data_IF_467931259543
#
_entry.id   IF_467931259543
#
_cell.length_a   1.000
_cell.length_b   1.000
_cell.length_c   1.000
_cell.angle_alpha   90.00
_cell.angle_beta   90.00
_cell.angle_gamma   90.00
#
_symmetry.space_group_name_H-M   'P 1'
#
loop_
_entity.id
_entity.type
_entity.pdbx_description
1 polymer ?
#
# COMPACT_ATOMS: atom_id res chain seq x y z
N UNK A 1 -8.88 0.98 7.87
CA UNK A 1 -8.49 0.45 7.33
C UNK A 1 -8.18 0.90 5.61
N UNK A 2 -7.05 0.58 4.88
CA UNK A 2 -6.68 1.29 3.99
C UNK A 2 -6.95 0.07 2.86
N UNK A 3 -6.84 0.36 1.43
CA UNK A 3 -6.83 -0.10 0.42
C UNK A 3 -5.70 0.74 -0.58
N UNK A 4 -4.86 -0.18 -1.98
CA UNK A 4 -3.71 0.65 -2.58
C UNK A 4 -3.70 -0.23 -3.41
N UNK A 5 -3.17 0.08 -4.34
CA UNK A 5 -3.69 -0.20 -5.72
C UNK A 5 -2.12 -0.48 -6.53
N UNK A 6 -1.24 -1.66 -6.77
CA UNK A 6 0.06 -2.13 -7.03
C UNK A 6 0.11 -2.87 -8.07
N UNK A 7 -0.39 -2.19 -9.23
CA UNK A 7 -0.64 -2.84 -10.93
C UNK A 7 0.57 -2.82 -11.33
N UNK A 8 0.92 -1.96 -11.96
CA UNK A 8 2.74 -1.77 -12.48
C UNK A 8 3.83 -2.61 -12.28
N UNK A 9 3.97 -2.26 -10.81
CA UNK A 9 5.31 -3.27 -9.99
C UNK A 9 4.51 -4.84 -10.44
N UNK A 10 3.48 -4.84 -10.64
CA UNK A 10 3.16 -6.34 -10.39
C UNK A 10 3.47 -6.94 -11.55
N UNK A 11 2.90 -5.99 -12.73
CA UNK A 11 2.96 -6.91 -14.13
C UNK A 11 4.42 -6.58 -14.23
N UNK A 12 5.31 -6.01 -14.00
CA UNK A 12 6.83 -5.94 -14.59
C UNK A 12 7.72 -7.22 -13.44
N UNK A 13 7.30 -7.43 -11.96
CA UNK A 13 7.97 -8.45 -11.69
C UNK A 13 6.72 -9.14 -10.42
N UNK A 14 6.03 -9.83 -10.82
CA UNK A 14 4.76 -9.98 -9.95
C UNK A 14 4.79 -10.10 -8.75
N UNK A 15 5.83 -11.23 -8.61
CA UNK A 15 5.94 -11.66 -7.10
C UNK A 15 6.16 -10.17 -6.16
N UNK A 16 7.14 -9.43 -6.41
CA UNK A 16 7.74 -8.14 -5.39
C UNK A 16 7.15 -7.17 -5.45
N UNK A 17 6.56 -7.24 -7.03
CA UNK A 17 5.34 -6.02 -7.11
C UNK A 17 4.06 -6.05 -6.16
N UNK A 18 3.80 -7.76 -5.73
CA UNK A 18 2.46 -7.96 -5.02
C UNK A 18 2.85 -7.61 -3.31
N UNK A 19 3.80 -8.62 -3.46
CA UNK A 19 4.36 -8.57 -2.01
C UNK A 19 5.46 -6.77 -1.21
N UNK A 20 5.39 -6.13 -1.83
CA UNK A 20 5.44 -4.61 -1.59
C UNK A 20 4.09 -3.87 -1.68
N UNK A 21 3.25 -4.81 -2.51
CA UNK A 21 1.96 -4.19 -2.13
C UNK A 21 1.60 -4.26 -0.84
N UNK A 22 1.22 -5.67 -0.41
CA UNK A 22 1.25 -6.14 1.09
C UNK A 22 1.55 -5.36 2.37
N UNK A 23 3.31 -4.80 1.83
CA UNK A 23 3.88 -4.29 3.04
C UNK A 23 3.55 -2.83 3.00
N UNK A 24 3.42 -2.33 2.16
CA UNK A 24 3.07 -0.81 2.05
C UNK A 24 1.75 -0.32 2.57
N UNK A 25 0.69 -1.37 2.59
CA UNK A 25 -0.93 -1.03 2.61
C UNK A 25 -0.94 -1.37 4.06
N UNK A 26 0.26 -2.12 4.99
CA UNK A 26 0.57 -2.85 6.41
C UNK A 26 1.35 -1.64 6.96
N UNK A 27 2.27 -1.12 6.52
CA UNK A 27 2.58 0.22 6.74
C UNK A 27 1.85 1.15 6.99
N UNK A 28 0.80 1.65 5.81
CA UNK A 28 -0.16 2.65 5.99
C UNK A 28 -1.11 2.48 7.35
N UNK A 29 -1.41 1.38 7.68
CA UNK A 29 -1.85 1.06 8.72
C UNK A 29 -1.45 1.41 10.02
N UNK A 30 0.14 0.80 9.97
CA UNK A 30 0.85 1.28 11.79
C UNK A 30 1.14 3.01 11.55
N UNK A 31 1.08 3.53 10.58
CA UNK A 31 1.48 5.15 10.48
C UNK A 31 0.40 5.50 11.19
N UNK A 32 -1.12 4.84 10.97
CA UNK A 32 -1.92 5.36 11.92
C UNK A 32 -1.84 5.05 13.44
N UNK A 33 -1.00 3.88 13.93
CA UNK A 33 -1.00 3.50 15.24
C UNK A 33 -1.29 2.66 15.29
N UNK A 34 -2.44 1.64 14.41
CA UNK A 34 -2.50 0.91 14.59
C UNK A 34 -2.21 -0.57 14.54
N UNK A 35 -2.60 -1.88 15.22
CA UNK A 35 -2.03 -3.12 15.30
C UNK A 35 -2.36 -3.44 13.98
N UNK A 36 -1.95 -4.04 12.63
CA UNK A 36 -2.83 -4.95 11.25
C UNK A 36 -3.02 -5.95 11.85
N UNK A 37 -3.93 -6.41 11.47
CA UNK A 37 -5.23 -7.88 12.28
C UNK A 37 -5.17 -8.64 10.96
N UNK A 38 -5.74 -7.95 9.85
CA UNK A 38 -5.94 -8.88 8.47
C UNK A 38 -5.55 -8.19 6.96
N UNK A 39 -5.11 -8.96 6.32
CA UNK A 39 -5.32 -8.61 4.91
C UNK A 39 -6.50 -9.09 4.01
N UNK A 40 -6.41 -8.45 3.51
CA UNK A 40 -7.89 -8.82 1.80
C UNK A 40 -6.70 -8.52 0.47
N UNK A 41 -6.73 -9.55 -0.88
CA UNK A 41 -6.67 -8.64 -1.41
C UNK A 41 -8.13 -8.94 -2.92
N UNK A 42 -7.94 -7.74 -3.57
CA UNK A 42 -8.77 -7.59 -4.68
C UNK A 42 -7.83 -7.91 -6.20
N UNK A 43 -7.98 -8.95 -6.81
CA UNK A 43 -6.82 -9.52 -8.18
C UNK A 43 -8.22 -9.30 -8.95
N UNK A 44 -7.73 -8.36 -10.15
CA UNK A 44 -7.94 -8.73 -11.62
C UNK A 44 -7.42 -8.90 -12.68
N UNK A 45 -7.64 -9.81 -13.66
CA UNK A 45 -6.67 -10.23 -14.69
C UNK A 45 -7.24 -10.13 -16.09
N UNK A 46 -6.74 -9.91 -16.82
CA UNK A 46 -7.26 -10.19 -18.48
C UNK A 46 -8.02 -11.39 -18.59
N UNK A 47 -8.49 -12.07 -19.62
CA UNK A 47 -9.01 -13.87 -19.53
C UNK A 47 -7.48 -14.67 -19.08
N UNK A 48 -8.55 -15.69 -18.34
CA UNK A 48 -7.51 -16.93 -17.56
C UNK A 48 -6.55 -17.61 -18.33
N UNK A 49 -6.99 -17.18 -19.84
CA UNK A 49 -6.07 -18.63 -20.99
C UNK A 49 -4.80 -17.58 -21.45
N UNK A 50 -5.26 -16.27 -21.65
CA UNK A 50 -4.05 -14.96 -21.93
C UNK A 50 -2.42 -15.44 -21.00
N UNK A 51 -1.24 -15.43 -22.42
CA UNK A 51 -0.33 -15.93 -22.18
C UNK A 51 0.07 -14.61 -20.72
N UNK A 52 -0.42 -13.30 -20.94
CA UNK A 52 -0.16 -12.57 -19.87
C UNK A 52 -0.43 -13.37 -18.03
N UNK A 53 -1.95 -13.26 -18.40
CA UNK A 53 -2.69 -13.79 -16.94
C UNK A 53 -1.76 -15.21 -16.58
N UNK A 54 -1.30 -16.00 -17.30
CA UNK A 54 -0.37 -17.24 -17.03
C UNK A 54 0.94 -16.48 -16.35
N UNK A 55 1.54 -15.50 -17.20
CA UNK A 55 2.49 -14.84 -16.46
C UNK A 55 2.62 -14.45 -15.05
N UNK A 56 1.80 -13.60 -15.11
CA UNK A 56 1.15 -12.51 -13.94
C UNK A 56 0.42 -13.22 -12.93
N UNK A 57 -0.30 -13.73 -13.14
CA UNK A 57 -1.09 -14.35 -11.46
C UNK A 57 -0.37 -15.19 -10.59
N UNK A 58 0.29 -16.11 -11.14
CA UNK A 58 1.01 -17.06 -10.03
C UNK A 58 2.08 -16.18 -8.72
N UNK A 59 2.73 -15.12 -9.98
CA UNK A 59 3.82 -14.95 -8.92
C UNK A 59 2.88 -13.86 -7.67
N UNK A 60 1.78 -13.27 -8.47
CA UNK A 60 0.98 -12.19 -7.48
C UNK A 60 0.33 -13.05 -6.38
N UNK A 61 -0.30 -13.96 -6.70
CA UNK A 61 -0.94 -15.16 -5.36
C UNK A 61 0.62 -14.87 -4.90
N UNK A 62 1.48 -15.47 -5.15
CA UNK A 62 2.85 -15.91 -4.58
C UNK A 62 3.60 -15.00 -3.57
N UNK A 63 3.33 -13.87 -3.98
CA UNK A 63 3.88 -12.86 -3.19
C UNK A 63 2.86 -11.97 -2.73
N UNK A 64 2.11 -12.07 -2.80
CA UNK A 64 0.87 -11.93 -1.90
C UNK A 64 0.76 -12.47 -0.72
N UNK A 65 1.00 -13.82 -0.91
CA UNK A 65 0.48 -15.23 0.34
C UNK A 65 2.43 -14.88 1.16
N UNK A 66 3.28 -15.07 0.40
CA UNK A 66 4.66 -15.09 0.92
C UNK A 66 4.90 -13.43 1.82
N UNK A 67 4.81 -12.89 1.58
CA UNK A 67 4.26 -11.70 2.54
C UNK A 67 3.58 -11.57 3.80
N UNK A 68 2.51 -11.73 3.06
CA UNK A 68 1.09 -11.89 4.48
C UNK A 68 1.28 -12.94 5.30
N UNK A 69 1.64 -14.26 5.21
CA UNK A 69 2.07 -15.15 5.82
C UNK A 69 2.95 -15.25 6.88
N UNK A 70 4.40 -14.63 6.33
CA UNK A 70 5.13 -14.25 6.83
C UNK A 70 5.10 -13.39 8.07
N UNK A 71 4.32 -12.23 7.80
CA UNK A 71 4.14 -11.22 8.52
C UNK A 71 3.12 -11.73 9.90
N UNK A 72 2.73 -12.91 9.82
CA UNK A 72 1.83 -13.73 10.81
C UNK A 72 0.32 -12.80 10.53
N UNK A 73 -0.09 -12.47 9.23
CA UNK A 73 -1.47 -11.84 9.25
C UNK A 73 -2.37 -12.65 8.61
N UNK A 74 -3.58 -13.04 8.74
CA UNK A 74 -4.26 -13.85 8.23
C UNK A 74 -5.03 -13.05 6.58
N UNK A 75 -5.07 -14.14 5.65
CA UNK A 75 -5.26 -13.22 4.62
C UNK A 75 -6.94 -13.98 4.70
N UNK A 76 -7.95 -12.71 4.84
CA UNK A 76 -9.85 -13.70 5.55
C UNK A 76 -10.55 -13.27 4.15
N UNK A 77 -10.02 -12.90 2.55
CA UNK A 77 -10.98 -13.08 1.59
C UNK A 77 -10.12 -12.20 0.45
N UNK A 78 -11.23 -11.31 -0.14
CA UNK A 78 -10.88 -11.21 -1.71
C UNK A 78 -12.02 -11.38 -2.84
N UNK A 79 -10.94 -11.35 -4.17
CA UNK A 79 -12.14 -11.56 -5.45
C UNK A 79 -10.81 -11.80 -5.82
N UNK A 80 -11.27 -12.57 -6.96
CA UNK A 80 -10.58 -12.46 -8.58
C UNK A 80 -11.07 -12.79 -9.65
N UNK A 81 -11.20 -11.63 -10.19
CA UNK A 81 -11.63 -11.58 -11.54
C UNK A 81 -10.86 -11.66 -13.04
N UNK A 82 -11.37 -12.48 -14.01
CA UNK A 82 -10.97 -12.52 -15.40
C UNK A 82 -12.10 -11.58 -16.05
N UNK A 83 -11.43 -10.50 -17.02
CA UNK A 83 -11.89 -9.43 -17.84
C UNK A 83 -11.13 -9.12 -19.10
N UNK A 84 -11.46 -9.28 -20.48
CA UNK A 84 -10.66 -8.44 -21.07
C UNK A 84 -10.40 -7.48 -21.00
N UNK A 85 -10.77 -6.21 -20.49
CA UNK A 85 -10.76 -4.93 -19.81
C UNK A 85 -9.09 -4.86 -18.93
N UNK A 86 -8.86 -5.87 -17.92
CA UNK A 86 -7.76 -6.15 -17.71
C UNK A 86 -6.26 -6.54 -18.12
N UNK A 87 -6.36 -6.97 -19.72
CA UNK A 87 -5.77 -7.58 -20.63
C UNK A 87 -4.31 -6.35 -20.41
N UNK A 88 -2.65 -6.76 -20.63
CA UNK A 88 -2.25 -5.73 -20.27
C UNK A 88 -1.92 -5.49 -18.96
N UNK A 89 -2.97 -5.06 -18.09
CA UNK A 89 -2.87 -3.84 -16.83
C UNK A 89 -3.42 -4.47 -15.91
N UNK A 90 -3.10 -5.21 -14.88
CA UNK A 90 -4.17 -6.06 -14.28
C UNK A 90 -3.93 -5.32 -12.99
N UNK A 91 -5.48 -5.21 -11.99
CA UNK A 91 -5.46 -4.75 -10.89
C UNK A 91 -4.81 -6.13 -9.35
N UNK A 92 -4.29 -5.22 -8.96
CA UNK A 92 -3.43 -6.14 -7.99
C UNK A 92 -3.58 -5.29 -6.66
N UNK A 93 -4.53 -4.98 -5.76
CA UNK A 93 -5.18 -4.49 -4.65
C UNK A 93 -4.91 -4.98 -3.29
N UNK A 94 -4.22 -4.20 -2.47
CA UNK A 94 -3.82 -5.08 -1.29
C UNK A 94 -5.15 -4.07 -0.37
N UNK A 95 -5.47 -4.86 0.36
CA UNK A 95 -6.86 -4.09 1.77
C UNK A 95 -5.75 -4.53 3.10
N UNK A 96 -5.35 -3.68 4.20
CA UNK A 96 -5.30 -4.18 5.21
C UNK A 96 -6.17 -3.42 6.00
N UNK A 97 -6.71 -4.15 7.52
CA UNK A 97 -7.20 -3.90 8.26
C UNK A 97 -6.53 -3.92 9.99
N UNK A 98 -6.69 -2.82 10.50
CA UNK A 98 -6.36 -2.39 11.15
C UNK A 98 -6.99 -2.34 12.65
N UNK A 99 -6.71 -2.25 14.03
CA UNK A 99 -7.18 -2.12 14.95
C UNK A 99 -6.11 -1.16 15.93
N UNK A 100 -6.91 0.11 16.82
CA UNK A 100 -6.25 1.24 17.22
C UNK A 100 -7.45 1.20 19.02
N UNK A 101 -7.19 1.73 20.04
CA UNK A 101 -7.76 2.48 20.70
C UNK A 101 -7.82 4.21 20.18
N UNK A 102 -9.28 4.51 20.14
CA UNK A 102 -9.07 6.05 19.61
C UNK A 102 -8.30 6.79 19.88
N UNK A 103 -7.98 7.05 21.18
CA UNK A 103 -7.28 7.88 21.91
C UNK A 103 -5.38 7.44 21.59
N UNK A 104 -5.22 6.27 21.00
CA UNK A 104 -3.79 5.94 20.15
C UNK A 104 -3.85 6.51 18.76
N UNK A 105 -4.70 6.82 18.13
CA UNK A 105 -4.58 7.52 16.74
C UNK A 105 -3.00 8.58 16.76
N UNK A 106 -2.41 7.97 15.56
CA UNK A 106 -1.26 8.90 14.83
C UNK A 106 -1.48 9.35 13.85
N UNK A 107 -1.01 10.51 13.97
CA UNK A 107 -1.12 11.62 12.37
C UNK A 107 0.36 11.78 11.40
N UNK A 108 0.15 11.70 10.23
CA UNK A 108 1.60 12.40 10.05
C UNK A 108 1.62 13.95 9.72
N UNK A 109 2.26 14.68 10.75
CA UNK A 109 2.86 16.07 11.10
C UNK A 109 4.22 16.05 11.78
N UNK A 110 4.10 17.15 11.29
CA UNK A 110 5.85 17.52 12.13
C UNK A 110 5.31 18.65 12.78
N UNK A 111 5.60 18.89 14.07
CA UNK A 111 4.89 19.73 14.74
C UNK A 111 6.10 19.76 16.00
N UNK A 112 5.84 21.03 16.39
CA UNK A 112 7.02 21.53 17.71
C UNK A 112 8.35 21.82 17.34
N UNK A 113 8.74 22.67 17.20
CA UNK A 113 10.40 23.71 16.87
C UNK A 113 11.15 22.49 17.72
N UNK A 114 12.39 22.10 17.01
CA UNK A 114 13.38 21.58 17.34
C UNK A 114 12.90 20.32 18.13
N UNK A 115 12.10 19.66 17.55
CA UNK A 115 11.84 18.26 17.82
C UNK A 115 12.64 17.07 16.47
N UNK A 116 12.86 16.65 17.08
CA UNK A 116 13.40 15.50 16.19
C UNK A 116 12.96 14.31 14.67
N UNK A 117 13.69 14.58 13.84
CA UNK A 117 12.89 13.51 12.27
C UNK A 117 13.89 12.18 12.74
N UNK A 118 13.34 11.67 13.03
CA UNK A 118 14.26 10.38 13.21
C UNK A 118 13.57 9.05 11.64
N UNK A 119 14.72 8.61 11.20
CA UNK A 119 14.76 7.64 10.20
C UNK A 119 14.59 6.44 10.55
N UNK A 120 13.90 5.17 10.36
CA UNK A 120 14.24 4.14 10.90
C UNK A 120 13.30 2.99 10.10
N UNK A 121 14.05 1.73 10.49
CA UNK A 121 13.73 0.42 9.73
C UNK A 121 15.05 0.16 8.83
N UNK A 122 14.48 -0.76 7.36
CA UNK A 122 15.79 -0.80 6.45
C UNK A 122 16.48 0.82 5.95
N UNK A 123 17.77 0.22 5.55
CA UNK A 123 18.59 1.21 4.95
C UNK A 123 18.52 1.07 3.45
N UNK A 124 18.49 2.77 3.17
CA UNK A 124 18.03 2.88 1.79
C UNK A 124 18.94 2.47 0.60
N UNK A 125 18.81 1.96 -0.31
CA UNK A 125 19.22 1.63 -1.19
C UNK A 125 18.74 2.22 -2.28
N UNK A 126 19.61 1.45 -3.75
CA UNK A 126 18.70 2.14 -5.26
C UNK A 126 17.64 1.25 -5.52
N UNK A 127 16.95 0.47 -4.74
CA UNK A 127 15.48 -0.20 -5.22
C UNK A 127 14.40 0.83 -5.31
N UNK A 128 13.48 0.71 -6.93
CA UNK A 128 12.22 1.60 -6.40
C UNK A 128 12.31 2.78 -6.97
N UNK A 129 13.64 2.80 -6.94
CA UNK A 129 13.69 4.60 -7.53
C UNK A 129 12.90 5.00 -8.70
N UNK A 130 12.37 5.85 -8.58
CA UNK A 130 11.17 6.24 -9.77
C UNK A 130 10.33 5.15 -10.20
N UNK A 131 9.79 4.56 -9.09
CA UNK A 131 9.15 3.18 -9.36
C UNK A 131 7.20 3.98 -9.62
N UNK A 132 6.94 4.47 -8.51
CA UNK A 132 5.66 5.43 -8.92
C UNK A 132 5.57 6.54 -10.12
N UNK A 133 6.73 7.19 -10.15
CA UNK A 133 6.77 7.98 -11.25
C UNK A 133 6.89 7.65 -12.58
N UNK A 134 7.80 6.22 -12.83
CA UNK A 134 7.98 5.74 -14.08
C UNK A 134 6.81 4.92 -14.16
N UNK A 135 6.52 4.38 -13.46
CA UNK A 135 5.74 2.79 -13.97
C UNK A 135 4.22 3.62 -13.77
N UNK A 136 3.94 4.36 -12.93
CA UNK A 136 2.75 4.91 -13.37
C UNK A 136 1.81 5.62 -14.06
N UNK A 137 3.29 5.82 -14.89
CA UNK A 137 2.66 6.35 -16.16
C UNK A 137 3.10 6.25 -17.73
N UNK A 138 3.82 4.87 -17.80
CA UNK A 138 4.34 3.48 -18.83
C UNK A 138 3.36 3.20 -19.13
N UNK A 139 3.49 3.07 -20.24
CA UNK A 139 2.84 1.76 -21.30
C UNK A 139 3.50 1.17 -21.72
N UNK A 140 2.78 -0.46 -20.98
CA UNK A 140 3.79 -1.59 -21.11
C UNK A 140 3.82 -2.22 -22.91
N UNK A 141 4.38 -1.77 -23.70
CA UNK A 141 4.69 -2.37 -25.33
C UNK A 141 5.29 -4.09 -25.28
N UNK A 142 4.88 -4.47 -26.29
CA UNK A 142 5.25 -5.60 -26.24
C UNK A 142 6.95 -5.61 -26.71
N UNK A 143 8.08 -6.02 -26.30
CA UNK A 143 9.26 -6.09 -26.17
C UNK A 143 10.02 -4.62 -25.91
N UNK A 144 9.20 -4.44 -24.96
CA UNK A 144 10.30 -3.26 -23.96
C UNK A 144 10.88 -3.86 -22.84
N UNK A 145 12.20 -2.85 -22.82
CA UNK A 145 13.34 -3.61 -21.92
C UNK A 145 12.65 -3.53 -20.35
N UNK A 146 12.50 -4.16 -19.66
CA UNK A 146 12.41 -4.29 -17.74
C UNK A 146 13.09 -3.30 -17.57
N UNK A 147 12.28 -2.27 -16.82
CA UNK A 147 13.11 -1.88 -15.56
C UNK A 147 12.75 -2.20 -14.51
N UNK A 148 13.48 -2.99 -14.42
CA UNK A 148 13.89 -3.62 -12.95
C UNK A 148 14.32 -3.03 -11.71
N UNK A 149 15.52 -2.08 -11.90
CA UNK A 149 15.39 -0.91 -10.84
C UNK A 149 14.51 -0.22 -10.46
N UNK A 150 13.56 0.07 -10.91
CA UNK A 150 12.07 1.04 -10.17
C UNK A 150 11.17 0.20 -9.80
N UNK A 151 11.66 -1.66 -10.06
CA UNK A 151 11.01 -2.34 -8.54
C UNK A 151 11.34 -2.39 -7.46
N UNK A 152 10.13 -2.19 -6.45
CA UNK A 152 10.53 -2.54 -5.30
C UNK A 152 10.95 -3.77 -4.91
N UNK A 153 11.63 -3.90 -3.87
CA UNK A 153 12.21 -5.34 -2.88
C UNK A 153 11.65 -5.41 -1.89
N UNK A 154 10.20 -6.17 -1.45
CA UNK A 154 10.17 -6.55 -0.20
C UNK A 154 11.17 -7.54 0.95
N UNK A 155 11.23 -7.45 2.25
CA UNK A 155 11.44 -7.86 3.03
C UNK A 155 10.20 -8.05 4.42
N UNK A 156 9.81 -9.49 4.13
CA UNK A 156 8.54 -9.31 4.99
C UNK A 156 9.07 -9.65 6.64
N UNK A 157 10.58 -10.11 7.05
CA UNK A 157 10.58 -10.47 8.38
C UNK A 157 11.04 -8.85 8.93
N UNK A 158 12.18 -8.09 7.81
CA UNK A 158 12.28 -6.70 8.55
C UNK A 158 11.15 -6.16 9.25
N UNK A 159 9.86 -6.12 7.72
CA UNK A 159 8.65 -5.43 8.29
C UNK A 159 8.08 -5.79 9.37
N UNK A 160 7.67 -7.06 9.80
CA UNK A 160 7.35 -8.16 10.94
C UNK A 160 8.27 -7.33 12.27
N UNK A 161 8.88 -7.39 11.77
CA UNK A 161 9.95 -6.54 13.57
C UNK A 161 9.91 -5.34 13.73
N UNK A 162 10.02 -4.41 12.27
CA UNK A 162 9.24 -2.78 11.98
C UNK A 162 8.15 -2.80 13.06
N UNK A 163 6.72 -3.69 12.61
CA UNK A 163 5.48 -3.52 13.19
C UNK A 163 5.46 -3.57 14.83
N UNK A 164 6.27 -4.34 15.56
CA UNK A 164 6.41 -4.25 17.33
C UNK A 164 7.08 -3.34 17.34
N UNK A 165 8.24 -2.93 16.23
CA UNK A 165 9.48 -1.84 16.82
C UNK A 165 8.23 -0.94 17.13
N UNK A 166 7.20 -0.30 16.03
CA UNK A 166 6.41 1.32 15.92
C UNK A 166 5.75 0.65 16.99
N UNK A 167 4.56 -0.64 17.51
CA UNK A 167 3.79 -0.34 18.41
C UNK A 167 4.58 -0.40 19.73
N UNK A 168 5.61 -0.92 20.17
CA UNK A 168 6.57 -0.16 21.29
C UNK A 168 6.27 1.13 21.23
N UNK A 169 6.98 1.68 20.14
CA UNK A 169 7.22 3.22 20.48
C UNK A 169 6.15 4.40 21.07
N UNK A 170 4.97 3.54 20.14
CA UNK A 170 3.80 4.22 20.32
C UNK A 170 3.12 3.69 22.34
N UNK A 171 2.93 2.54 22.61
CA UNK A 171 3.12 2.52 23.84
C UNK A 171 3.80 3.35 24.81
N UNK A 172 4.84 3.47 24.25
CA UNK A 172 6.12 4.49 25.43
C UNK A 172 5.52 5.86 25.08
N UNK A 173 4.59 6.09 24.00
CA UNK A 173 4.30 7.50 23.83
C UNK A 173 5.51 8.70 23.57
N UNK A 174 6.31 8.12 22.59
CA UNK A 174 7.71 9.07 22.23
C UNK A 174 7.37 9.49 20.85
N UNK A 175 6.61 9.43 20.16
CA UNK A 175 6.14 9.51 18.82
C UNK A 175 5.20 10.66 19.23
N UNK A 176 5.49 11.83 18.11
CA UNK A 176 5.32 12.92 17.71
C UNK A 176 3.92 13.28 16.47
N UNK A 177 4.63 12.59 16.19
CA UNK A 177 4.02 12.36 14.74
C UNK A 177 5.09 11.59 13.59
N UNK A 178 4.48 10.51 12.72
CA UNK A 178 4.75 9.15 11.71
C UNK A 178 4.28 9.29 10.42
N UNK A 179 4.86 8.67 9.76
CA UNK A 179 4.67 8.35 7.67
C UNK A 179 5.43 7.36 7.61
N UNK A 180 4.83 6.71 6.97
CA UNK A 180 6.03 5.62 6.81
C UNK A 180 5.83 6.08 5.28
N UNK A 181 7.72 4.94 4.29
CA UNK A 181 8.33 5.63 3.52
C UNK A 181 7.72 4.81 2.18
N UNK A 182 6.75 4.44 1.20
CA UNK A 182 6.21 4.14 0.31
C UNK A 182 6.95 4.22 -1.14
N UNK A 183 6.06 5.27 -1.53
CA UNK A 183 6.11 6.32 -3.11
C UNK A 183 7.23 7.30 -3.16
N UNK A 184 7.44 7.20 -4.06
CA UNK A 184 8.60 8.64 -4.03
C UNK A 184 9.81 8.80 -2.03
N UNK A 185 9.75 7.66 -1.27
CA UNK A 185 10.33 7.56 -0.41
C UNK A 185 10.58 8.89 0.81
N UNK A 186 11.79 9.38 0.58
CA UNK A 186 12.18 10.37 1.58
C UNK A 186 11.53 11.69 1.01
N UNK A 187 11.53 12.25 -0.41
CA UNK A 187 11.03 13.53 -0.80
C UNK A 187 9.10 13.17 -0.31
N UNK A 188 8.88 12.11 -0.68
CA UNK A 188 7.30 12.31 -0.10
C UNK A 188 7.03 12.47 1.29
N UNK A 189 7.53 11.05 2.47
CA UNK A 189 7.32 11.58 3.93
C UNK A 189 7.65 12.64 4.52
N UNK A 190 9.34 12.89 3.99
CA UNK A 190 9.13 14.69 4.30
C UNK A 190 8.64 15.53 4.59
N UNK A 191 8.21 15.93 2.93
CA UNK A 191 6.78 17.09 2.54
C UNK A 191 5.76 16.53 3.23
N UNK A 192 5.26 15.89 2.94
CA UNK A 192 3.94 15.26 3.77
C UNK A 192 4.02 15.77 5.49
N UNK A 193 4.82 15.00 6.17
CA UNK A 193 5.12 15.50 7.21
C UNK A 193 5.33 17.08 7.96
N UNK A 194 5.88 17.79 7.11
CA UNK A 194 6.47 19.21 7.22
C UNK A 194 5.26 20.03 6.39
N UNK A 195 4.45 19.77 5.63
CA UNK A 195 2.95 20.26 5.08
C UNK A 195 1.73 20.03 6.16
N UNK A 196 2.27 18.86 7.00
CA UNK A 196 0.97 19.04 7.93
C UNK A 196 0.99 19.65 8.89
N UNK A 197 2.33 19.89 9.59
CA UNK A 197 2.92 20.38 10.49
C UNK A 197 3.12 21.70 10.90
N UNK A 198 3.15 22.30 12.04
CA UNK A 198 3.25 23.94 13.03
C UNK A 198 4.00 24.56 12.43
N UNK A 199 5.15 24.42 11.37
CA UNK A 199 6.40 24.56 10.80
C UNK A 199 7.43 24.61 10.01
N UNK A 200 8.74 24.56 9.30
CA UNK A 200 9.18 23.91 8.53
C UNK A 200 9.96 22.76 9.22
N UNK A 201 10.71 22.12 8.19
CA UNK A 201 11.60 21.35 8.70
C UNK A 201 12.97 21.39 7.91
N UNK A 202 14.12 21.07 8.58
CA UNK A 202 15.38 20.87 7.98
C UNK A 202 15.93 19.33 7.86
N UNK A 203 16.33 18.56 7.14
CA UNK A 203 16.36 17.28 6.71
C UNK A 203 18.00 17.34 6.39
N UNK A 204 19.01 16.43 6.84
CA UNK A 204 20.13 16.39 6.30
C UNK A 204 20.66 14.40 5.64
N UNK A 205 20.59 14.78 4.19
CA UNK A 205 20.86 13.02 3.76
C UNK A 205 22.08 12.64 3.78
N UNK A 206 23.04 13.19 4.51
CA UNK A 206 24.12 12.75 5.49
C UNK A 206 24.42 11.74 6.13
N UNK A 207 23.14 11.59 6.70
CA UNK A 207 22.80 11.03 7.90
C UNK A 207 21.65 9.98 7.78
N UNK A 208 21.39 9.97 6.58
CA UNK A 208 20.85 8.74 6.09
C UNK A 208 21.29 7.56 6.07
N UNK A 209 21.05 6.27 6.73
CA UNK A 209 21.43 5.05 6.60
C UNK A 209 21.43 4.19 5.44
N UNK A 210 22.49 4.73 4.61
CA UNK A 210 22.70 3.71 2.83
C UNK A 210 22.85 2.16 2.99
N UNK A 211 22.43 1.56 1.94
CA UNK A 211 22.84 0.06 1.92
C UNK A 211 23.75 0.68 0.65
N UNK A 212 23.73 1.64 -0.06
CA UNK A 212 24.38 1.32 -1.43
C UNK A 212 25.41 2.45 -1.49
N UNK A 213 26.76 2.61 -2.07
CA UNK A 213 27.47 3.78 -1.52
C UNK A 213 27.49 4.63 -2.69
N UNK A 214 27.78 5.81 -2.57
CA UNK A 214 27.48 6.64 -3.74
C UNK A 214 26.05 7.32 -4.13
N UNK A 215 25.01 7.03 -3.16
CA UNK A 215 23.97 7.87 -3.76
C UNK A 215 24.11 9.10 -4.02
N UNK A 216 23.64 9.67 -5.04
CA UNK A 216 23.07 11.09 -5.25
C UNK A 216 22.09 11.52 -4.07
N UNK A 217 22.16 13.05 -3.91
CA UNK A 217 20.86 13.44 -3.22
C UNK A 217 19.35 12.93 -3.93
N UNK A 218 19.42 12.74 -5.00
CA UNK A 218 18.00 12.53 -6.23
C UNK A 218 17.92 11.28 -5.44
N UNK A 219 18.99 9.76 -5.94
CA UNK A 219 18.63 8.80 -5.22
C UNK A 219 18.46 8.75 -4.19
N UNK A 220 18.98 9.29 -3.07
CA UNK A 220 18.24 8.41 -1.52
C UNK A 220 16.76 9.40 -1.56
N UNK A 221 16.42 10.60 -2.10
CA UNK A 221 15.26 11.02 -1.90
C UNK A 221 14.21 10.21 -2.59
N UNK A 222 13.96 10.01 -3.72
CA UNK A 222 13.66 9.02 -4.47
C UNK A 222 13.34 7.15 -4.61
N UNK A 223 14.04 6.85 -3.78
CA UNK A 223 14.83 5.62 -3.22
C UNK A 223 13.26 5.10 -2.63
N UNK A 224 12.81 4.15 -3.07
CA UNK A 224 11.34 3.17 -2.60
C UNK A 224 11.87 2.22 -1.75
N UNK A 225 12.77 2.23 -1.18
CA UNK A 225 13.40 0.42 -0.13
C UNK A 225 12.53 1.11 0.83
N UNK A 226 11.48 -0.50 0.62
CA UNK A 226 10.66 -0.30 1.38
C UNK A 226 11.19 -0.89 3.30
N UNK A 227 9.96 -1.23 4.45
CA UNK A 227 10.29 -1.42 5.52
C UNK A 227 11.12 -0.32 6.40
N UNK A 228 10.55 0.86 6.24
CA UNK A 228 11.24 2.17 6.50
C UNK A 228 9.74 3.02 7.30
N UNK A 229 9.69 3.68 8.26
CA UNK A 229 9.11 4.74 8.65
C UNK A 229 10.37 6.15 8.92
N UNK A 230 9.31 7.14 8.94
CA UNK A 230 9.48 8.51 9.43
C UNK A 230 8.83 8.96 10.54
N UNK A 231 9.97 8.97 11.70
CA UNK A 231 8.94 9.69 12.72
C UNK A 231 9.04 10.93 13.65
N UNK A 232 8.51 12.05 13.93
CA UNK A 232 9.13 13.06 15.05
C UNK A 232 9.01 12.67 16.10
N UNK A 233 9.73 13.33 17.09
CA UNK A 233 10.43 12.88 18.31
C UNK A 233 11.23 13.89 19.08
N UNK A 234 10.20 14.50 20.25
CA UNK A 234 10.49 15.34 21.10
C UNK A 234 11.98 15.10 21.63
N UNK A 235 13.08 16.27 21.86
CA UNK A 235 14.40 15.98 22.01
C UNK A 235 14.32 14.86 23.09
N UNK A 236 14.10 15.22 24.34
CA UNK A 236 13.76 14.57 25.58
C UNK A 236 13.03 12.76 25.75
N UNK A 237 12.85 12.97 24.19
CA UNK A 237 12.00 11.21 23.97
C UNK A 237 13.21 10.71 23.13
N UNK A 238 14.32 11.04 22.36
CA UNK A 238 15.14 10.91 21.53
C UNK A 238 16.29 9.40 22.44
N UNK A 239 16.43 9.68 22.79
CA UNK A 239 17.44 8.10 23.90
C UNK A 239 16.33 7.14 24.13
N UNK A 240 15.19 6.98 24.28
CA UNK A 240 13.98 6.06 24.73
C UNK A 240 13.76 5.24 23.24
N UNK A 241 13.78 6.42 22.32
CA UNK A 241 13.23 5.92 20.98
C UNK A 241 14.04 5.07 20.37
N UNK A 242 15.73 5.48 20.60
CA UNK A 242 16.65 4.52 19.92
C UNK A 242 17.04 3.24 20.76
N UNK A 243 16.80 3.17 22.35
CA UNK A 243 16.74 2.26 23.11
C UNK A 243 15.56 1.28 22.37
N UNK A 244 14.52 1.61 22.12
CA UNK A 244 13.26 0.68 21.33
C UNK A 244 14.01 0.27 20.31
N UNK A 245 14.06 1.04 19.43
CA UNK A 245 14.98 0.46 18.07
C UNK A 245 15.94 -0.20 18.01
N UNK A 246 16.93 -0.38 19.56
CA UNK A 246 18.08 -0.90 19.36
C UNK A 246 17.65 -2.46 19.80
N UNK A 247 16.67 -2.37 20.80
CA UNK A 247 15.89 -3.50 21.14
C UNK A 247 15.45 -4.36 20.28
N UNK A 248 14.87 -4.13 19.06
CA UNK A 248 14.35 -4.64 17.91
C UNK A 248 15.37 -4.72 17.20
N UNK A 249 16.50 -4.20 17.18
CA UNK A 249 17.76 -4.87 16.27
C UNK A 249 17.13 -3.70 14.62
N UNK A 250 16.49 -2.99 14.84
CA UNK A 250 15.81 -1.69 13.81
C UNK A 250 17.34 -0.65 13.79
N UNK A 251 17.49 -0.57 12.49
CA UNK A 251 18.67 0.62 12.31
C UNK A 251 17.31 2.39 12.56
N UNK A 252 18.22 3.37 13.16
CA UNK A 252 17.44 4.12 13.53
C UNK A 252 18.66 5.15 13.36
N UNK A 253 18.11 6.38 12.93
CA UNK A 253 19.27 7.45 12.18
C UNK A 253 17.89 9.03 12.98
N UNK A 254 18.92 10.12 13.41
CA UNK A 254 18.59 11.50 13.29
C UNK A 254 18.86 12.14 12.28
N UNK A 255 17.56 12.17 11.16
CA UNK A 255 18.10 12.83 9.84
C UNK A 255 17.45 14.23 9.75
N UNK A 256 17.37 14.81 10.91
CA UNK A 256 16.79 16.41 10.83
C UNK A 256 15.70 16.79 11.82
N UNK A 257 15.36 17.72 11.78
CA UNK A 257 14.69 18.52 12.85
C UNK A 257 13.06 19.61 12.51
N UNK A 258 12.32 19.66 13.18
CA UNK A 258 11.06 20.57 12.63
C UNK A 258 12.02 22.05 13.12
N UNK A 259 11.77 22.74 12.55
CA UNK A 259 12.24 24.60 12.29
C UNK A 259 10.62 24.77 12.56
N UNK A 260 10.72 26.72 12.18
CA UNK A 260 9.95 27.71 12.37
C UNK A 260 10.11 27.95 10.47
N UNK A 261 8.81 28.46 10.58
CA UNK A 261 8.64 28.35 8.94
C UNK A 261 7.72 27.83 8.17
N UNK A 262 7.38 27.56 7.12
CA UNK A 262 6.97 26.80 6.37
C UNK A 262 7.94 25.78 5.32
N UNK A 263 9.20 25.94 5.65
CA UNK A 263 10.17 25.42 4.05
C UNK A 263 10.45 23.86 4.84
N UNK A 264 10.43 23.32 3.42
CA UNK A 264 11.26 22.16 3.45
C UNK A 264 13.28 22.38 3.09
N UNK A 265 13.57 22.07 3.91
CA UNK A 265 15.03 22.63 3.44
C UNK A 265 15.64 21.31 3.70
N UNK A 266 16.75 20.60 2.47
CA UNK A 266 16.98 19.23 2.22
C UNK A 266 18.36 19.88 2.32
N UNK A 267 19.85 18.90 2.93
CA UNK A 267 21.09 19.24 2.73
C UNK A 267 21.46 17.52 2.12
N UNK A 268 22.39 18.02 1.35
CA UNK A 268 23.53 16.98 1.17
C UNK A 268 25.32 17.57 1.14
N UNK A 269 25.66 17.08 1.57
CA UNK A 269 27.09 17.23 1.61
C UNK A 269 27.71 18.88 1.60
N UNK A 270 27.04 19.35 2.94
CA UNK A 270 26.83 20.25 3.13
C UNK A 270 25.95 21.54 2.16
N UNK A 271 25.45 21.29 0.94
CA UNK A 271 24.78 22.25 0.04
C UNK A 271 23.15 21.95 0.42
N UNK A 272 22.51 22.89 0.09
CA UNK A 272 21.51 23.01 0.19
C UNK A 272 20.43 22.22 -1.26
N UNK A 273 20.01 21.26 -1.44
CA UNK A 273 19.22 20.87 -2.65
C UNK A 273 17.86 20.48 -2.68
N UNK A 274 17.75 21.01 -1.57
CA UNK A 274 16.09 21.69 -1.79
C UNK A 274 15.64 22.69 -0.46
N UNK A 275 15.15 23.48 -1.24
CA UNK A 275 14.48 24.57 -0.25
C UNK A 275 13.46 25.08 -0.85
N UNK A 276 12.16 24.65 -0.39
CA UNK A 276 11.04 25.19 -0.89
C UNK A 276 9.74 25.23 0.03
N UNK A 277 8.89 25.58 0.21
CA UNK A 277 7.36 25.45 0.91
C UNK A 277 6.79 24.34 0.88
N UNK A 278 6.77 23.37 1.79
CA UNK A 278 6.56 21.82 1.65
C UNK A 278 4.52 22.10 1.46
N UNK A 279 4.09 22.95 1.79
CA UNK A 279 2.47 22.64 1.09
C UNK A 279 2.83 22.87 -0.20
N UNK A 280 3.63 23.60 -0.94
CA UNK A 280 3.84 23.52 -2.14
C UNK A 280 4.11 22.05 -2.80
N UNK A 281 4.85 21.19 -2.42
CA UNK A 281 5.58 20.04 -3.02
C UNK A 281 4.03 19.25 -2.39
N UNK A 282 3.42 19.17 -1.51
CA UNK A 282 3.04 17.90 -0.85
C UNK A 282 1.10 18.17 -1.40
N UNK A 283 0.89 19.53 -1.61
CA UNK A 283 -1.16 19.72 -1.16
C UNK A 283 -1.29 20.68 -2.37
N UNK A 284 -0.58 21.57 -3.19
CA UNK A 284 -0.93 22.98 -3.70
C UNK A 284 -0.79 22.08 -5.12
N UNK A 285 -1.02 21.02 -5.27
CA UNK A 285 -1.14 20.47 -6.89
C UNK A 285 -2.26 20.54 -7.68
N UNK A 286 -2.26 21.13 -8.98
CA UNK A 286 -3.49 21.64 -9.71
C UNK A 286 -4.47 20.81 -9.38
N UNK A 287 -6.08 21.35 -9.12
CA UNK A 287 -7.03 20.93 -9.10
C UNK A 287 -7.77 21.02 -10.75
N UNK A 288 -7.97 19.76 -11.15
CA UNK A 288 -8.46 20.20 -12.39
C UNK A 288 -9.86 19.66 -12.56
N UNK A 289 -10.77 20.84 -12.79
CA UNK A 289 -12.48 20.48 -13.36
C UNK A 289 -12.97 19.82 -14.62
N UNK A 290 -12.67 18.30 -14.73
CA UNK A 290 -12.78 17.85 -15.46
C UNK A 290 -14.19 17.70 -16.30
N UNK A 291 -14.73 18.29 -17.42
CA UNK A 291 -15.89 18.04 -18.05
C UNK A 291 -16.13 16.81 -18.44
N UNK A 292 -17.40 16.31 -17.67
CA UNK A 292 -18.14 15.01 -18.07
C UNK A 292 -19.36 15.24 -18.61
N UNK A 293 -19.84 13.84 -18.98
CA UNK A 293 -21.19 14.14 -19.74
C UNK A 293 -21.61 12.73 -19.69
N UNK A 294 -23.73 12.70 -19.75
CA UNK A 294 -23.28 11.14 -19.82
C UNK A 294 -23.24 10.47 -21.23
N UNK A 295 -23.16 9.60 -21.43
CA UNK A 295 -22.79 8.43 -22.76
C UNK A 295 -24.15 8.39 -23.39
N UNK A 296 -24.16 8.68 -24.64
CA UNK A 296 -25.44 8.68 -24.99
C UNK A 296 -26.21 7.05 -25.62
N UNK A 297 -24.99 6.10 -25.46
CA UNK A 297 -25.30 4.96 -25.20
C UNK A 297 -25.81 4.47 -24.13
N UNK A 298 -26.14 4.94 -23.24
CA UNK A 298 -26.84 4.96 -21.76
C UNK A 298 -28.28 4.71 -21.66
N UNK A 299 -29.21 5.51 -22.69
CA UNK A 299 -30.13 5.60 -22.80
C UNK A 299 -31.17 3.92 -23.86
N UNK A 300 -29.45 3.82 -24.78
CA UNK A 300 -30.10 2.77 -25.43
C UNK A 300 -29.88 1.22 -24.88
N UNK A 301 -29.26 1.40 -23.79
CA UNK A 301 -28.92 0.39 -22.88
C UNK A 301 -30.61 0.32 -21.90
N UNK A 302 -31.42 0.85 -21.57
CA UNK A 302 -32.35 1.36 -20.35
C UNK A 302 -33.33 1.15 -21.65
N UNK A 303 -33.65 0.47 -22.84
CA UNK A 303 -34.44 -0.34 -23.85
C UNK A 303 -34.15 -1.52 -24.27
N UNK A 304 -33.08 -2.07 -23.32
CA UNK A 304 -32.60 -3.50 -23.89
C UNK A 304 -33.42 -4.55 -22.68
N UNK A 305 -34.31 -5.17 -23.53
CA UNK A 305 -35.22 -6.10 -23.09
C UNK A 305 -34.15 -7.53 -22.63
N UNK A 306 -33.40 -7.75 -22.81
CA UNK A 306 -32.60 -9.20 -22.62
C UNK A 306 -33.17 -10.01 -23.64
N UNK A 307 -32.47 -10.50 -24.68
CA UNK A 307 -32.83 -11.29 -25.57
C UNK A 307 -32.06 -12.48 -26.07
N UNK A 308 -31.47 -13.12 -24.87
CA UNK A 308 -30.69 -14.52 -24.48
C UNK A 308 -31.80 -15.97 -24.75
N UNK A 309 -31.59 -16.14 -26.20
CA UNK A 309 -32.00 -17.11 -26.51
C UNK A 309 -31.65 -18.71 -26.61
N UNK A 310 -30.53 -18.75 -25.48
CA UNK A 310 -29.85 -19.93 -25.02
C UNK A 310 -30.53 -20.65 -24.57
N UNK A 311 -30.91 -22.82 -25.04
CA UNK A 311 -31.18 -23.25 -24.11
C UNK A 311 -30.43 -23.60 -22.60
N UNK A 312 -31.46 -23.96 -21.63
CA UNK A 312 -30.95 -23.99 -20.25
C UNK A 312 -29.41 -24.52 -19.97
N UNK A 313 -29.16 -25.98 -21.19
CA UNK A 313 -28.44 -27.22 -20.46
C UNK A 313 -26.85 -25.99 -21.33
N UNK A 314 -27.35 -25.15 -22.62
CA UNK A 314 -26.40 -24.68 -22.86
C UNK A 314 -25.91 -23.23 -22.23
N UNK A 315 -26.81 -22.90 -21.57
CA UNK A 315 -26.50 -21.84 -20.48
C UNK A 315 -25.98 -22.11 -19.27
N UNK A 316 -26.27 -23.44 -18.52
CA UNK A 316 -25.50 -23.79 -17.67
C UNK A 316 -24.19 -24.59 -18.20
N UNK A 317 -23.88 -25.13 -19.09
CA UNK A 317 -22.27 -25.70 -19.40
C UNK A 317 -21.41 -24.16 -20.09
N UNK A 318 -21.97 -23.33 -20.32
CA UNK A 318 -21.27 -21.56 -20.34
C UNK A 318 -20.73 -21.25 -19.00
N UNK A 319 -22.03 -21.52 -18.09
CA UNK A 319 -21.80 -21.17 -16.74
C UNK A 319 -20.58 -21.92 -16.20
N UNK A 320 -20.87 -23.49 -15.79
CA UNK A 320 -19.90 -23.77 -15.12
C UNK A 320 -18.47 -23.79 -15.74
N UNK A 321 -18.08 -23.65 -17.08
CA UNK A 321 -17.25 -23.65 -17.58
C UNK A 321 -16.39 -22.52 -18.01
N UNK A 322 -17.16 -21.90 -17.13
CA UNK A 322 -16.48 -19.67 -16.90
C UNK A 322 -15.50 -20.02 -15.78
N UNK A 323 -14.07 -19.29 -16.20
CA UNK A 323 -13.31 -18.84 -15.42
C UNK A 323 -13.64 -18.28 -14.62
N UNK A 324 -14.56 -17.10 -14.06
CA UNK A 324 -15.22 -16.39 -13.49
C UNK A 324 -15.95 -16.54 -12.21
N UNK A 325 -16.36 -18.38 -12.53
CA UNK A 325 -17.27 -19.39 -11.61
C UNK A 325 -16.48 -20.22 -11.06
N UNK A 326 -15.04 -20.35 -11.70
CA UNK A 326 -14.42 -21.52 -10.93
C UNK A 326 -14.39 -21.35 -9.46
N UNK A 327 -13.62 -22.46 -8.50
CA UNK A 327 -13.22 -22.28 -7.71
C UNK A 327 -11.81 -21.45 -7.57
N UNK A 328 -11.34 -20.73 -6.60
CA UNK A 328 -10.70 -19.87 -5.93
C UNK A 328 -9.30 -20.31 -4.73
N UNK A 329 -9.65 -21.86 -4.54
CA UNK A 329 -8.82 -22.95 -3.97
C UNK A 329 -7.51 -23.10 -4.24
N UNK A 330 -6.94 -22.45 -5.64
CA UNK A 330 -5.67 -22.61 -6.19
C UNK A 330 -5.19 -21.45 -5.40
N UNK A 331 -5.83 -19.99 -5.25
CA UNK A 331 -5.37 -19.11 -4.50
C UNK A 331 -4.91 -18.97 -2.74
N UNK A 332 -6.42 -18.80 -2.54
CA UNK A 332 -6.65 -19.04 -1.37
C UNK A 332 -6.29 -20.47 -0.34
N UNK A 333 -5.68 -21.33 -0.85
CA UNK A 333 -4.46 -22.28 -0.07
C UNK A 333 -3.15 -21.89 -0.26
N UNK A 334 -2.64 -20.73 -0.62
CA UNK A 334 -1.43 -20.38 -0.44
C UNK A 334 -1.24 -19.26 0.51
N UNK A 335 -2.80 -19.28 1.37
CA UNK A 335 -2.97 -17.98 2.40
C UNK A 335 -2.83 -18.34 3.46
N UNK A 336 -2.57 -18.22 4.34
CA UNK A 336 -2.35 -18.33 5.79
C UNK A 336 -3.69 -17.58 6.49
N UNK A 337 -5.01 -17.92 6.58
CA UNK A 337 -6.47 -17.64 6.65
C UNK A 337 -6.95 -17.52 8.24
N UNK A 338 -5.91 -18.68 9.24
CA UNK A 338 -6.60 -18.38 10.56
C UNK A 338 -4.99 -18.89 11.10
N UNK A 339 -3.98 -18.01 11.12
CA UNK A 339 -2.74 -17.66 12.26
C UNK A 339 -3.46 -16.34 12.74
N UNK A 340 -2.95 -16.82 14.27
CA UNK A 340 -3.22 -15.87 14.93
C UNK A 340 -4.64 -16.64 16.17
N UNK A 341 -5.04 -17.37 15.66
CA UNK A 341 -6.76 -18.20 16.19
C UNK A 341 -7.75 -17.06 16.27
N UNK A 342 -7.45 -15.54 15.65
CA UNK A 342 -8.65 -14.83 15.40
C UNK A 342 -9.84 -14.89 14.72
N UNK A 343 -9.50 -15.46 13.88
CA UNK A 343 -10.57 -15.44 12.25
C UNK A 343 -11.53 -16.33 13.01
N UNK A 344 -12.57 -15.90 12.73
CA UNK A 344 -14.27 -16.87 12.77
C UNK A 344 -14.91 -17.23 11.64
N UNK A 345 -14.54 -16.60 10.19
CA UNK A 345 -15.07 -17.00 8.71
C UNK A 345 -14.31 -16.06 7.91
N UNK A 346 -13.61 -17.14 6.77
CA UNK A 346 -12.58 -16.86 6.19
C UNK A 346 -12.93 -17.17 4.65
N UNK A 347 -12.36 -17.53 3.78
CA UNK A 347 -12.74 -17.89 2.21
C UNK A 347 -14.48 -19.00 2.20
N UNK A 348 -14.62 -19.09 0.55
CA UNK A 348 -16.34 -19.70 1.24
C UNK A 348 -17.37 -18.79 1.82
N UNK A 349 -17.04 -17.29 1.79
CA UNK A 349 -17.94 -16.80 2.94
C UNK A 349 -17.98 -15.62 2.04
N UNK A 350 -19.19 -14.54 1.98
CA UNK A 350 -19.12 -13.44 1.47
C UNK A 350 -18.81 -12.18 2.45
N UNK A 351 -17.92 -12.34 3.31
CA UNK A 351 -17.03 -11.62 4.16
C UNK A 351 -16.11 -12.40 4.85
N UNK A 352 -14.82 -12.07 5.12
CA UNK A 352 -13.99 -12.22 6.51
C UNK A 352 -14.65 -11.89 8.16
N UNK A 353 -14.59 -12.88 8.58
CA UNK A 353 -14.57 -12.20 10.28
C UNK A 353 -13.54 -12.46 11.05
N UNK A 354 -13.41 -11.12 12.12
CA UNK A 354 -12.39 -11.42 12.95
C UNK A 354 -12.86 -11.12 14.12
N UNK A 355 -12.63 -11.95 15.08
CA UNK A 355 -12.84 -11.68 16.73
C UNK A 355 -11.64 -10.72 16.84
N UNK A 356 -12.24 -9.39 17.61
CA UNK A 356 -11.11 -8.46 17.67
C UNK A 356 -11.36 -8.70 19.98
N UNK A 357 -11.97 -8.30 20.41
CA UNK A 357 -12.09 -8.82 21.51
C UNK A 357 -12.60 -9.98 22.10
N UNK A 358 -11.63 -11.22 22.65
CA UNK A 358 -12.32 -12.42 23.54
C UNK A 358 -13.10 -12.53 24.50
N UNK A 359 -13.11 -11.51 25.34
CA UNK A 359 -13.72 -11.26 26.70
C UNK A 359 -15.52 -10.89 26.33
N UNK A 360 -15.48 -9.98 25.12
CA UNK A 360 -16.94 -9.37 24.68
C UNK A 360 -17.29 -10.27 23.43
N UNK A 361 -16.39 -11.16 23.14
CA UNK A 361 -16.53 -11.73 21.56
C UNK A 361 -16.88 -10.53 20.66
N UNK A 362 -16.59 -8.92 21.22
CA UNK A 362 -16.69 -8.22 19.42
C UNK A 362 -15.88 -8.79 18.40
N UNK A 363 -16.24 -8.35 17.02
CA UNK A 363 -15.23 -8.56 16.02
C UNK A 363 -15.47 -7.69 15.24
N UNK A 364 -15.32 -7.86 13.86
CA UNK A 364 -15.53 -7.20 12.71
C UNK A 364 -15.72 -8.33 11.58
N UNK A 365 -16.48 -7.88 10.83
CA UNK A 365 -16.84 -8.18 9.34
C UNK A 365 -16.13 -7.17 8.22
N UNK A 366 -15.71 -7.85 7.12
CA UNK A 366 -14.86 -7.13 6.27
C UNK A 366 -15.15 -7.83 5.13
N UNK A 367 -15.53 -6.74 4.21
CA UNK A 367 -15.96 -7.25 2.10
C UNK A 367 -15.48 -6.36 1.62
N UNK A 368 -15.53 -6.66 0.35
CA UNK A 368 -14.77 -6.08 -0.74
C UNK A 368 -15.27 -6.14 -1.97
N UNK A 369 -16.06 -5.87 -2.86
CA UNK A 369 -16.79 -5.82 -4.24
C UNK A 369 -16.49 -4.45 -4.88
N UNK A 370 -16.48 -5.02 -5.98
CA UNK A 370 -16.85 -3.97 -7.01
C UNK A 370 -16.37 -4.55 -8.51
N UNK A 371 -17.52 -4.17 -9.55
CA UNK A 371 -17.76 -4.74 -10.87
C UNK A 371 -17.41 -3.58 -11.43
N UNK A 372 -16.15 -3.35 -12.74
CA UNK A 372 -16.00 -2.73 -13.69
C UNK A 372 -16.56 -2.44 -14.52
N UNK A 373 -17.54 -3.17 -15.00
CA UNK A 373 -18.41 -3.62 -15.86
C UNK A 373 -19.58 -2.67 -15.47
N UNK A 374 -20.19 -3.10 -14.23
CA UNK A 374 -21.15 -2.36 -14.18
C UNK A 374 -21.06 -0.82 -13.58
N UNK A 375 -19.80 -0.28 -12.69
CA UNK A 375 -19.56 0.62 -13.05
C UNK A 375 -19.07 1.66 -14.37
N UNK A 376 -18.67 0.75 -15.64
CA UNK A 376 -18.97 1.40 -16.75
C UNK A 376 -19.82 1.76 -17.46
N UNK A 377 -20.89 0.79 -16.75
CA UNK A 377 -22.17 0.74 -17.40
C UNK A 377 -23.24 1.95 -16.95
N UNK A 378 -23.18 2.38 -15.81
CA UNK A 378 -23.35 3.33 -14.81
C UNK A 378 -22.78 3.28 -13.54
N UNK A 379 -22.07 4.81 -13.10
CA UNK A 379 -20.90 4.55 -12.23
C UNK A 379 -21.90 4.86 -11.32
N UNK A 380 -23.06 5.32 -10.86
CA UNK A 380 -24.03 5.49 -9.72
C UNK A 380 -24.42 3.75 -8.98
N UNK A 381 -24.98 3.44 -9.63
CA UNK A 381 -25.43 2.07 -9.91
C UNK A 381 -23.95 1.11 -9.63
N UNK A 382 -23.22 1.20 -9.98
CA UNK A 382 -21.58 0.41 -9.87
C UNK A 382 -21.38 0.28 -8.64
N UNK A 383 -21.57 2.06 -8.19
CA UNK A 383 -20.91 1.97 -7.09
C UNK A 383 -21.88 1.42 -5.66
N UNK A 384 -23.69 1.52 -5.67
CA UNK A 384 -23.81 0.83 -4.51
C UNK A 384 -24.62 -0.23 -5.28
N UNK A 385 -23.75 -1.18 -6.41
CA UNK A 385 -23.82 -2.98 -5.86
C UNK A 385 -22.96 -3.24 -5.23
N UNK A 386 -21.22 -2.46 -5.05
CA UNK A 386 -20.36 -2.84 -4.62
C UNK A 386 -20.57 -2.41 -3.04
N UNK A 387 -21.73 -1.82 -2.74
CA UNK A 387 -22.09 -1.48 -0.88
C UNK A 387 -22.99 -2.67 -0.68
#
# INVERSE_FOLDING_TARGET
FRVESHNHPSYVEPYQGAATGVGGIVRDIMAMGARPIAVMDQLRFGPADAPDTKRVLPGVVSGVGGYGNSLGLPNIGGETVFDETYAGNPLVNALCVGTLKVDDLKLAFASGKGNKVMLFGSRTGLDGIGGVSVLASDTFEDGAERKLPAVQVGDPFAEKVLIECCLDLYYAGVVVGIQDLGGAGLACATSELAASGDGGMEVNLDNVPLRAQNMTAAEILASESQERMCAVVAPENVAKFREICEHWDVTCAEIGEVTEGNHLVIRHQGEVVVDAPAGTIADEAPEYDRPYARPEWQDELQKYQGTDKRGLVESLQKLVSSPALCSRDFIMNQYDRYVRGNTVQSHHADAGVLRIDEETGRGVAVSADASGRYTKLDPNMGARLAL
#
